data_IF_312802942533
#
_entry.id   IF_312802942533
#
_cell.length_a   1.000
_cell.length_b   1.000
_cell.length_c   1.000
_cell.angle_alpha   90.00
_cell.angle_beta   90.00
_cell.angle_gamma   90.00
#
_symmetry.space_group_name_H-M   'P 1'
#
loop_
_entity.id
_entity.type
_entity.pdbx_description
1 polymer ?
#
# COMPACT_ATOMS: atom_id res chain seq x y z
N UNK A 1 -22.44 13.89 23.32
CA UNK A 1 -21.79 13.79 21.92
C UNK A 1 -21.65 12.65 21.85
N UNK A 2 -21.45 11.27 22.57
CA UNK A 2 -21.78 9.89 22.20
C UNK A 2 -22.94 9.47 21.77
N UNK A 3 -24.30 9.76 21.45
CA UNK A 3 -25.45 8.99 21.15
C UNK A 3 -25.36 8.82 20.27
N UNK A 4 -24.92 9.50 19.08
CA UNK A 4 -24.62 9.31 17.46
C UNK A 4 -23.87 8.10 17.16
N UNK A 5 -22.46 7.86 17.89
CA UNK A 5 -21.81 6.78 17.10
C UNK A 5 -22.50 5.72 17.42
N UNK A 6 -22.90 5.27 18.46
CA UNK A 6 -23.72 4.12 18.82
C UNK A 6 -25.19 4.27 18.03
N UNK A 7 -25.71 5.12 17.84
CA UNK A 7 -26.63 4.81 17.24
C UNK A 7 -27.27 4.67 15.36
N UNK A 8 -25.74 5.37 14.71
CA UNK A 8 -24.93 5.24 13.97
C UNK A 8 -24.55 3.28 13.42
N UNK A 9 -23.92 3.16 14.51
CA UNK A 9 -23.20 1.57 14.60
C UNK A 9 -24.49 0.34 14.69
N UNK A 10 -25.34 0.77 15.81
CA UNK A 10 -26.78 -0.55 15.59
C UNK A 10 -27.43 -0.35 14.61
N UNK A 11 -27.97 1.12 13.45
CA UNK A 11 -28.24 1.00 12.45
C UNK A 11 -27.72 0.12 11.64
N UNK A 12 -26.23 0.49 11.17
CA UNK A 12 -25.31 -0.36 10.46
C UNK A 12 -25.26 -1.49 10.87
N UNK A 13 -25.57 -2.21 12.36
CA UNK A 13 -25.17 -3.40 12.36
C UNK A 13 -27.02 -4.36 12.30
N UNK A 14 -27.94 -3.56 11.98
CA UNK A 14 -29.47 -3.81 12.12
C UNK A 14 -29.48 -3.99 10.17
N UNK A 15 -28.62 -3.15 9.78
CA UNK A 15 -28.80 -3.25 7.97
C UNK A 15 -27.80 -4.48 7.76
N UNK A 16 -26.96 -4.57 8.54
CA UNK A 16 -25.96 -5.47 8.21
C UNK A 16 -26.52 -6.64 8.51
N UNK A 17 -27.28 -6.98 9.62
CA UNK A 17 -27.96 -8.42 9.28
C UNK A 17 -29.07 -8.75 8.68
N UNK A 18 -29.49 -7.81 7.69
CA UNK A 18 -29.94 -8.52 6.38
C UNK A 18 -29.47 -8.28 4.70
N UNK A 19 -28.24 -8.54 4.96
CA UNK A 19 -27.35 -8.82 3.72
C UNK A 19 -27.19 -10.06 3.12
N UNK A 20 -27.90 -10.44 1.97
CA UNK A 20 -28.04 -10.91 0.96
C UNK A 20 -26.66 -11.43 0.55
N UNK A 21 -26.27 -12.58 0.15
CA UNK A 21 -25.04 -13.71 0.05
C UNK A 21 -24.72 -12.27 -1.28
N UNK A 22 -24.98 -11.73 -2.55
CA UNK A 22 -24.66 -10.63 -2.90
C UNK A 22 -24.06 -9.61 -2.33
N UNK A 23 -24.77 -9.02 -1.73
CA UNK A 23 -24.11 -7.70 -1.50
C UNK A 23 -23.05 -8.40 0.35
N UNK A 24 -23.09 -9.69 0.72
CA UNK A 24 -21.89 -10.29 1.08
C UNK A 24 -20.73 -9.82 0.66
N UNK A 25 -21.09 -10.59 -0.97
CA UNK A 25 -19.75 -10.38 -1.74
C UNK A 25 -19.19 -9.49 -2.36
N UNK A 26 -19.92 -8.22 -2.72
CA UNK A 26 -19.95 -7.03 -2.79
C UNK A 26 -19.51 -6.00 -1.72
N UNK A 27 -19.24 -6.26 -0.74
CA UNK A 27 -18.81 -5.63 0.68
C UNK A 27 -17.26 -6.53 0.91
N UNK A 28 -17.60 -7.73 0.69
CA UNK A 28 -16.10 -8.41 1.00
C UNK A 28 -15.17 -7.98 -0.36
N UNK A 29 -15.48 -7.62 -1.61
CA UNK A 29 -14.69 -6.79 -2.46
C UNK A 29 -14.19 -5.21 -2.34
N UNK A 30 -15.44 -4.80 -1.81
CA UNK A 30 -14.89 -3.79 -1.35
C UNK A 30 -13.98 -3.44 -0.07
N UNK A 31 -14.24 -4.40 0.73
CA UNK A 31 -13.02 -4.36 1.98
C UNK A 31 -11.89 -4.86 1.45
N UNK A 32 -11.90 -5.85 0.24
CA UNK A 32 -10.60 -6.42 -0.13
C UNK A 32 -10.04 -5.33 -0.85
N UNK A 33 -10.64 -4.40 -1.43
CA UNK A 33 -9.83 -3.38 -2.38
C UNK A 33 -9.09 -2.49 -1.63
N UNK A 34 -10.01 -2.48 -0.29
CA UNK A 34 -9.58 -1.21 0.71
C UNK A 34 -8.70 -1.42 1.72
N UNK A 35 -8.57 -2.75 2.11
CA UNK A 35 -7.50 -3.35 2.42
C UNK A 35 -5.88 -3.27 1.47
N UNK A 36 -6.28 -3.70 0.46
CA UNK A 36 -5.39 -3.50 -0.74
C UNK A 36 -4.50 -2.51 -0.68
N UNK A 37 -5.41 -1.56 -0.62
CA UNK A 37 -5.29 -0.10 -1.03
C UNK A 37 -4.23 0.27 0.56
N UNK A 38 -5.07 0.78 1.36
CA UNK A 38 -4.33 0.71 2.82
C UNK A 38 -3.15 0.10 2.94
N UNK A 39 -2.93 -1.37 2.96
CA UNK A 39 -2.02 -2.20 2.83
C UNK A 39 -0.66 -1.67 2.16
N UNK A 40 -1.03 -1.59 0.96
CA UNK A 40 -0.10 -0.45 -0.20
C UNK A 40 0.44 0.64 0.94
N UNK A 41 -0.57 1.35 1.37
CA UNK A 41 0.01 2.50 1.87
C UNK A 41 0.87 2.37 2.78
N UNK A 42 0.43 1.39 4.06
CA UNK A 42 1.84 1.25 4.96
C UNK A 42 2.85 0.37 4.24
N UNK A 43 2.70 -0.26 3.51
CA UNK A 43 4.38 -0.74 3.11
C UNK A 43 5.23 -0.06 2.47
N UNK A 44 4.72 1.01 1.38
CA UNK A 44 5.20 2.11 0.97
C UNK A 44 5.92 2.98 1.32
N UNK A 45 4.97 3.54 2.57
CA UNK A 45 5.53 4.39 3.57
C UNK A 45 6.37 4.22 4.73
N UNK A 46 6.50 2.75 4.62
CA UNK A 46 7.63 2.12 5.12
C UNK A 46 8.92 1.83 4.35
N UNK A 47 8.73 1.73 3.41
CA UNK A 47 9.66 1.71 2.40
C UNK A 47 10.36 3.33 2.54
N UNK A 48 9.63 4.14 2.07
CA UNK A 48 9.77 5.70 2.01
C UNK A 48 10.33 6.15 3.16
N UNK A 49 10.56 5.67 4.18
CA UNK A 49 10.65 6.06 5.22
C UNK A 49 12.18 5.36 6.11
N UNK A 50 12.59 4.17 5.37
CA UNK A 50 13.42 3.52 5.47
C UNK A 50 14.52 3.92 4.76
N UNK A 51 14.30 4.04 3.69
CA UNK A 51 15.17 4.95 2.38
C UNK A 51 15.17 6.41 3.28
N UNK A 52 14.44 6.84 3.10
CA UNK A 52 14.98 8.88 4.12
C UNK A 52 16.01 8.47 5.58
N UNK A 53 15.44 7.70 6.16
CA UNK A 53 16.09 7.47 7.48
C UNK A 53 17.66 7.62 7.12
N UNK A 54 18.01 6.26 5.88
CA UNK A 54 19.40 5.51 5.55
C UNK A 54 19.86 6.68 4.96
N UNK A 55 19.23 7.48 3.75
CA UNK A 55 19.50 8.57 3.28
C UNK A 55 20.04 9.99 3.89
N UNK A 56 19.06 9.96 5.04
CA UNK A 56 19.44 11.68 6.00
C UNK A 56 20.46 11.60 6.91
N UNK A 57 20.82 9.79 7.37
CA UNK A 57 21.52 9.54 8.05
C UNK A 57 23.37 9.50 7.75
N UNK A 58 23.20 8.76 6.10
CA UNK A 58 24.28 8.71 5.95
C UNK A 58 24.94 9.28 4.64
N UNK A 59 24.00 10.36 4.15
CA UNK A 59 24.26 11.06 3.22
C UNK A 59 24.10 10.35 1.46
N UNK A 60 23.96 9.04 1.25
CA UNK A 60 23.90 7.60 0.38
C UNK A 60 22.90 6.82 0.31
N UNK A 61 22.99 6.62 -0.89
CA UNK A 61 21.70 5.60 -1.36
C UNK A 61 21.70 4.36 -0.81
N UNK A 62 20.62 3.83 -0.04
CA UNK A 62 20.92 2.47 0.28
C UNK A 62 21.32 1.21 0.01
N UNK A 63 21.15 1.89 -1.76
CA UNK A 63 22.10 1.48 -2.65
C UNK A 63 23.61 0.95 -2.57
N UNK A 64 24.15 2.15 -2.23
CA UNK A 64 25.54 2.56 -2.13
C UNK A 64 26.40 1.93 -1.59
N UNK A 65 26.44 1.41 -0.24
CA UNK A 65 26.86 0.52 0.43
C UNK A 65 26.02 -1.02 1.05
N UNK A 66 26.91 -1.74 1.57
CA UNK A 66 26.70 -2.66 2.43
C UNK A 66 26.31 -1.91 3.76
N UNK A 67 26.89 -1.12 4.54
CA UNK A 67 26.50 -0.36 5.34
C UNK A 67 25.26 0.33 5.71
N UNK A 68 24.80 0.95 4.37
CA UNK A 68 23.95 1.76 4.03
C UNK A 68 22.59 0.71 3.82
N UNK A 69 22.91 -0.59 3.24
CA UNK A 69 21.70 -1.13 2.85
C UNK A 69 21.33 -2.39 4.62
N UNK A 70 22.42 -2.20 5.18
CA UNK A 70 21.89 -2.72 6.95
C UNK A 70 21.67 -1.69 7.65
N UNK A 71 21.75 -0.41 7.63
CA UNK A 71 20.73 0.85 8.10
C UNK A 71 19.45 0.51 7.70
N UNK A 72 19.28 0.64 6.32
CA UNK A 72 18.12 0.65 5.52
C UNK A 72 17.15 -0.40 6.24
N UNK A 73 18.03 -1.58 5.84
CA UNK A 73 17.11 -2.81 6.64
C UNK A 73 17.16 -3.17 7.96
N UNK A 74 17.58 -2.73 8.90
CA UNK A 74 17.32 -2.25 10.29
C UNK A 74 16.30 -1.42 10.71
N UNK A 75 16.21 -0.48 9.86
CA UNK A 75 14.78 0.53 9.94
C UNK A 75 13.75 -0.14 9.74
N UNK A 76 13.73 -0.57 7.65
CA UNK A 76 12.51 -1.54 7.20
C UNK A 76 12.07 -2.42 8.10
N UNK A 77 13.03 -3.22 8.80
CA UNK A 77 13.04 -4.68 10.10
C UNK A 77 11.56 -4.52 11.18
N UNK A 78 12.35 -3.36 12.00
CA UNK A 78 11.89 -2.19 12.84
C UNK A 78 9.95 -2.06 12.45
N UNK A 79 10.18 -1.18 11.27
CA UNK A 79 9.22 -0.51 10.69
C UNK A 79 8.00 -1.66 10.58
N UNK A 80 8.31 -2.81 10.26
CA UNK A 80 7.93 -4.33 9.51
C UNK A 80 7.64 -4.65 10.87
N UNK A 81 7.89 -4.89 11.60
CA UNK A 81 7.44 -5.24 13.30
C UNK A 81 6.29 -4.19 13.78
N UNK A 82 6.71 -3.34 13.55
CA UNK A 82 5.30 -2.31 14.22
C UNK A 82 4.34 -2.39 13.26
N UNK A 83 4.49 -2.77 12.01
CA UNK A 83 3.27 -3.28 10.84
C UNK A 83 2.79 -3.88 11.23
N UNK A 84 3.32 -5.33 11.78
CA UNK A 84 2.84 -6.63 11.67
C UNK A 84 1.57 -6.54 13.44
N UNK A 85 2.05 -5.52 14.15
CA UNK A 85 1.00 -5.64 15.53
C UNK A 85 -0.31 -4.12 14.64
N UNK A 86 0.19 -3.48 13.71
CA UNK A 86 -1.01 -2.88 13.45
C UNK A 86 -1.92 -3.46 12.24
N UNK A 87 -1.96 -4.88 11.81
CA UNK A 87 -2.37 -5.37 10.96
C UNK A 87 -4.25 -5.63 11.75
N UNK A 88 -4.31 -5.57 12.49
CA UNK A 88 -5.67 -5.07 13.14
C UNK A 88 -6.64 -4.07 12.61
N UNK A 89 -5.71 -2.96 12.96
CA UNK A 89 -6.06 -1.32 12.84
C UNK A 89 -6.37 -1.38 11.43
N UNK A 90 -5.58 -2.10 10.90
CA UNK A 90 -5.55 -1.74 8.90
C UNK A 90 -6.63 -2.84 9.00
N UNK A 91 -7.33 -3.48 9.01
CA UNK A 91 -8.23 -3.84 8.88
C UNK A 91 -9.64 -3.04 9.50
N UNK A 92 -9.50 -2.47 10.60
CA UNK A 92 -10.65 -1.66 10.97
C UNK A 92 -10.63 -0.19 10.18
N UNK A 93 -9.33 -0.09 9.53
CA UNK A 93 -9.24 1.42 8.43
C UNK A 93 -10.03 1.06 7.37
N UNK A 94 -9.57 -0.03 6.55
CA UNK A 94 -10.06 -1.03 5.43
C UNK A 94 -11.71 -0.81 5.36
N UNK A 95 -12.18 -1.34 6.56
CA UNK A 95 -13.50 -1.41 6.93
C UNK A 95 -14.13 0.39 7.21
N UNK A 96 -13.37 1.20 7.71
CA UNK A 96 -13.86 2.61 7.95
C UNK A 96 -13.87 3.06 6.46
N UNK A 97 -12.84 3.11 5.49
CA UNK A 97 -12.61 3.52 4.08
C UNK A 97 -13.48 2.89 3.28
N UNK A 98 -13.98 1.68 3.29
CA UNK A 98 -15.10 1.33 2.35
C UNK A 98 -16.23 1.56 1.50
N UNK A 99 -16.70 3.30 1.96
CA UNK A 99 -17.65 3.69 1.72
C UNK A 99 -16.92 4.97 0.79
N UNK A 100 -15.74 4.57 0.83
CA UNK A 100 -14.97 6.08 -0.22
C UNK A 100 -14.54 4.97 -1.18
N UNK A 101 -14.30 3.72 -1.19
CA UNK A 101 -13.80 2.76 -2.01
C UNK A 101 -15.28 2.78 -3.03
N UNK A 102 -16.15 2.66 -2.29
CA UNK A 102 -17.24 2.51 -3.04
C UNK A 102 -17.59 3.25 -4.09
N UNK A 103 -17.50 4.55 -3.71
CA UNK A 103 -17.28 5.99 -4.57
C UNK A 103 -16.41 5.87 -5.49
N UNK A 104 -15.33 5.54 -5.64
CA UNK A 104 -14.57 5.54 -6.73
C UNK A 104 -14.79 4.58 -7.33
N UNK A 105 -15.07 3.08 -7.30
CA UNK A 105 -15.46 1.98 -8.16
C UNK A 105 -16.61 2.88 -9.03
N UNK A 106 -17.62 3.74 -8.34
CA UNK A 106 -19.11 4.40 -9.36
C UNK A 106 -18.36 5.36 -10.33
N UNK A 107 -16.70 5.93 -9.89
CA UNK A 107 -16.33 6.84 -10.50
C UNK A 107 -15.51 5.96 -11.67
N UNK A 108 -14.77 5.01 -11.67
CA UNK A 108 -14.29 4.16 -12.46
C UNK A 108 -15.39 3.60 -13.51
N UNK A 109 -16.76 3.23 -12.99
CA UNK A 109 -17.86 2.76 -13.78
C UNK A 109 -18.03 3.54 -14.82
N UNK A 110 -18.02 4.96 -14.93
CA UNK A 110 -18.00 5.52 -16.39
C UNK A 110 -17.12 5.42 -17.17
N UNK A 111 -16.18 4.72 -17.38
CA UNK A 111 -14.82 4.19 -17.92
C UNK A 111 -14.99 2.90 -18.50
N UNK A 112 -16.05 2.02 -17.70
CA UNK A 112 -16.05 0.42 -18.52
C UNK A 112 -17.10 0.18 -19.38
N UNK A 113 -17.02 -0.11 -20.72
CA UNK A 113 -18.11 -0.80 -21.53
C UNK A 113 -19.45 -1.37 -20.83
N UNK A 114 -20.37 -0.89 -21.05
CA UNK A 114 -21.67 -1.52 -20.65
C UNK A 114 -21.94 -1.16 -19.07
N UNK A 115 -21.28 -0.06 -18.44
CA UNK A 115 -21.60 0.19 -17.03
C UNK A 115 -21.47 -0.89 -16.00
N UNK A 116 -20.95 -1.81 -16.29
CA UNK A 116 -21.00 -3.55 -15.42
C UNK A 116 -20.00 -3.25 -14.24
N UNK A 117 -20.88 -2.65 -13.34
CA UNK A 117 -20.13 -2.99 -11.94
C UNK A 117 -19.11 -3.97 -11.37
N UNK A 118 -18.74 -4.64 -11.75
CA UNK A 118 -17.76 -6.09 -11.71
C UNK A 118 -15.94 -5.57 -12.49
N UNK A 119 -16.73 -5.32 -13.75
CA UNK A 119 -15.31 -4.87 -14.48
C UNK A 119 -14.89 -3.31 -13.81
N UNK A 120 -15.82 -2.34 -13.17
CA UNK A 120 -15.31 -0.94 -12.74
C UNK A 120 -14.66 -1.53 -11.78
N UNK A 121 -14.86 -2.44 -10.69
CA UNK A 121 -14.36 -2.77 -9.41
C UNK A 121 -12.95 -3.62 -10.00
N UNK A 122 -13.05 -4.15 -10.64
CA UNK A 122 -11.52 -4.71 -11.40
C UNK A 122 -10.36 -3.47 -12.10
N UNK A 123 -11.11 -2.84 -12.37
CA UNK A 123 -10.42 -1.47 -13.35
C UNK A 123 -10.13 -0.76 -12.17
N UNK A 124 -10.67 -0.56 -10.83
CA UNK A 124 -10.50 -0.02 -9.83
C UNK A 124 -9.32 -0.49 -9.28
N UNK A 125 -9.72 -1.86 -8.77
CA UNK A 125 -8.50 -2.72 -8.33
C UNK A 125 -6.89 -2.40 -8.84
N UNK A 126 -7.08 -2.44 -10.19
CA UNK A 126 -5.81 -2.38 -10.89
C UNK A 126 -5.25 -0.81 -10.70
N UNK A 127 -6.09 -0.29 -11.32
CA UNK A 127 -5.79 1.22 -11.20
C UNK A 127 -5.26 1.60 -9.49
N UNK A 128 -5.46 1.48 -8.76
CA UNK A 128 -5.40 1.47 -7.26
C UNK A 128 -4.17 1.09 -6.57
N UNK A 129 -4.05 -0.11 -6.53
CA UNK A 129 -3.34 -0.97 -6.08
C UNK A 129 -2.07 -1.23 -7.24
N UNK A 130 -2.10 -1.03 -8.48
CA UNK A 130 -0.57 -1.29 -8.90
C UNK A 130 -0.65 0.19 -9.23
N UNK A 131 -1.35 1.02 -10.48
CA UNK A 131 -0.51 1.89 -10.73
C UNK A 131 -0.59 3.36 -9.71
N UNK A 132 -1.61 3.45 -8.67
CA UNK A 132 -1.59 4.63 -7.42
C UNK A 132 -0.31 4.05 -7.00
N UNK A 133 -0.21 2.73 -6.16
CA UNK A 133 1.02 2.53 -5.49
C UNK A 133 1.92 2.34 -6.15
N UNK A 134 2.46 2.59 -7.27
CA UNK A 134 3.85 2.59 -8.10
C UNK A 134 3.91 3.93 -8.56
N UNK A 135 3.08 5.01 -8.61
CA UNK A 135 3.05 6.13 -8.46
C UNK A 135 3.36 7.04 -7.24
N UNK A 136 2.75 6.33 -6.34
CA UNK A 136 3.27 6.60 -4.32
C UNK A 136 4.34 6.39 -4.14
N UNK A 137 4.81 5.46 -4.76
CA UNK A 137 6.38 4.81 -4.26
C UNK A 137 7.55 5.87 -4.92
N UNK A 138 7.23 5.66 -6.30
CA UNK A 138 8.22 6.30 -7.06
C UNK A 138 8.19 7.85 -7.03
N UNK A 139 7.17 8.65 -6.69
CA UNK A 139 6.70 9.66 -6.37
C UNK A 139 7.68 10.42 -4.68
N UNK A 140 7.08 9.04 -3.98
CA UNK A 140 8.03 9.39 -2.85
C UNK A 140 9.38 9.26 -2.71
N UNK A 141 10.07 8.23 -3.57
CA UNK A 141 10.97 8.36 -4.13
C UNK A 141 11.65 9.57 -4.46
N UNK A 142 11.34 9.81 -5.55
CA UNK A 142 11.76 11.49 -6.66
C UNK A 142 11.37 12.52 -5.31
N UNK A 143 10.32 12.65 -4.23
CA UNK A 143 10.37 13.66 -3.00
C UNK A 143 11.94 13.38 -2.02
N UNK A 144 12.19 11.83 -2.01
CA UNK A 144 13.38 11.87 -1.15
C UNK A 144 14.76 12.73 -1.99
N UNK A 145 14.58 12.13 -2.97
CA UNK A 145 16.01 13.05 -3.70
C UNK A 145 16.07 14.23 -3.91
N UNK A 146 14.39 15.18 -3.91
CA UNK A 146 14.14 16.47 -3.70
C UNK A 146 15.04 17.05 -2.90
N UNK A 147 14.25 16.26 -1.70
CA UNK A 147 14.97 17.09 -0.39
C UNK A 147 16.25 16.67 0.06
N UNK A 148 16.71 15.64 -0.23
CA UNK A 148 18.22 15.34 -0.28
C UNK A 148 18.85 15.75 -0.94
N UNK A 149 18.91 15.63 -2.33
CA UNK A 149 20.15 16.12 -3.05
C UNK A 149 20.10 14.29 -3.46
N UNK A 150 20.62 13.67 -2.60
CA UNK A 150 20.99 12.54 -3.31
C UNK A 150 20.47 11.60 -4.23
N UNK A 151 21.15 11.47 -4.83
CA UNK A 151 20.43 10.46 -6.17
C UNK A 151 20.41 8.92 -5.68
N UNK A 152 19.08 8.59 -5.67
CA UNK A 152 18.92 7.32 -5.87
C UNK A 152 19.39 6.25 -6.73
N UNK A 153 20.82 5.73 -6.48
CA UNK A 153 21.52 4.70 -7.28
C UNK A 153 20.68 3.80 -8.28
N UNK A 154 20.22 4.16 -9.65
CA UNK A 154 19.45 3.24 -9.94
C UNK A 154 20.09 1.93 -11.38
N UNK A 155 21.70 2.60 -11.05
CA UNK A 155 22.08 1.61 -11.82
C UNK A 155 23.03 0.44 -10.80
N UNK A 156 22.96 0.92 -9.61
CA UNK A 156 23.70 -0.09 -8.74
C UNK A 156 22.11 -1.48 -8.55
N UNK A 157 21.19 -0.99 -8.80
CA UNK A 157 20.02 -2.08 -9.16
C UNK A 157 20.39 -2.96 -9.72
N UNK A 158 20.81 -2.97 -11.25
CA UNK A 158 21.25 -3.56 -12.49
C UNK A 158 22.54 -4.56 -11.36
N UNK A 159 23.55 -3.79 -10.89
CA UNK A 159 24.48 -4.32 -10.09
C UNK A 159 23.47 -5.73 -9.24
N UNK A 160 22.56 -5.38 -8.37
CA UNK A 160 22.02 -6.07 -7.03
C UNK A 160 21.60 -7.35 -7.94
N UNK A 161 20.24 -7.00 -9.39
CA UNK A 161 20.16 -8.05 -9.90
C UNK A 161 20.99 -9.12 -10.56
N UNK A 162 21.88 -8.28 -11.22
CA UNK A 162 23.38 -9.37 -11.60
C UNK A 162 23.80 -10.48 -10.64
N UNK A 163 23.81 -9.90 -9.48
CA UNK A 163 24.34 -10.73 -8.20
C UNK A 163 23.03 -11.55 -7.45
N UNK A 164 21.65 -10.90 -7.48
CA UNK A 164 20.69 -11.53 -7.07
C UNK A 164 20.78 -13.09 -7.95
N UNK A 165 20.99 -12.71 -10.14
CA UNK A 165 21.43 -14.06 -10.63
C UNK A 165 22.20 -14.83 -10.27
N UNK A 166 23.94 -14.23 -9.93
CA UNK A 166 24.74 -15.19 -9.38
C UNK A 166 24.24 -15.70 -8.20
N UNK A 167 23.77 -15.26 -7.30
CA UNK A 167 23.35 -15.89 -5.99
C UNK A 167 22.48 -17.20 -6.19
N UNK A 168 21.43 -16.97 -7.30
CA UNK A 168 20.56 -17.88 -7.73
C UNK A 168 20.86 -19.20 -8.34
N UNK A 169 21.84 -18.82 -8.91
CA UNK A 169 22.50 -20.02 -10.05
C UNK A 169 23.70 -20.95 -9.22
N UNK A 170 24.57 -20.40 -7.83
CA UNK A 170 25.38 -21.25 -6.64
C UNK A 170 26.60 -21.61 -7.12
N UNK A 171 27.64 -21.78 -6.55
CA UNK A 171 28.71 -22.05 -6.70
C UNK A 171 28.74 -23.05 -7.55
N UNK A 172 29.56 -23.84 -8.25
CA UNK A 172 29.65 -25.38 -8.75
C UNK A 172 30.62 -25.46 -7.81
#
# INVERSE_FOLDING_TARGET
MAAGATARFKAWWAKASKIDRSTVAALGGAALLSYGFVSNVFYISSLLLATYSTVNTLGVSPLASKAAMQSFGATYFGLWVIQNFLRPARMALSVAISPQTDKLVEVFRRFVPGNKKPLAFGLTVVCVNIFGTFAYMFGGFFLIQALTGVPLELDSLKGLLTAARAARTGPA
#
